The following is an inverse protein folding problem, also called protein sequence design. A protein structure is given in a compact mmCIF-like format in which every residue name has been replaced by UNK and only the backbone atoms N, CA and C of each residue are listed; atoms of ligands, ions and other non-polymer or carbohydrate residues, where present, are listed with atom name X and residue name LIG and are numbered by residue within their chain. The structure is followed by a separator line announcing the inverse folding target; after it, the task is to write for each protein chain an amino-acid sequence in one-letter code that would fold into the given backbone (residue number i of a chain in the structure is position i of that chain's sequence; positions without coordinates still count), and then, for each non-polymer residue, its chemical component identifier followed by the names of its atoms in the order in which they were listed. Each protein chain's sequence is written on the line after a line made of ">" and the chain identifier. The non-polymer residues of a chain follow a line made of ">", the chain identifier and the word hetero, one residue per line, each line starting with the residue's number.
data_IF_993308060399
#
_entry.id   IF_993308060399
#
_cell.length_a   1.000
_cell.length_b   1.000
_cell.length_c   1.000
_cell.angle_alpha   90.00
_cell.angle_beta   90.00
_cell.angle_gamma   90.00
#
_symmetry.space_group_name_H-M   'P 1'
#
loop_
_entity.id
_entity.type
_entity.pdbx_description
1 polymer ?
#
# COMPACT_ATOMS: atom_id res chain seq x y z
N UNK A 1 5.94 2.25 -23.03
CA UNK A 1 6.97 1.61 -22.18
C UNK A 1 6.68 1.17 -20.94
N UNK A 2 6.74 -0.28 -20.65
CA UNK A 2 5.94 -1.45 -19.89
C UNK A 2 5.91 -0.70 -18.50
N UNK A 3 4.51 -0.76 -17.88
CA UNK A 3 4.43 -0.15 -16.83
C UNK A 3 4.55 -1.22 -15.31
N UNK A 4 5.95 -1.69 -14.80
CA UNK A 4 6.65 -2.58 -14.24
C UNK A 4 5.67 -2.30 -12.96
N UNK A 5 5.25 -3.74 -12.29
CA UNK A 5 4.65 -3.40 -10.60
C UNK A 5 4.81 -2.27 -10.47
N UNK A 6 6.84 -2.02 -10.16
CA UNK A 6 7.03 -0.94 -9.07
C UNK A 6 6.69 0.31 -9.39
N UNK A 7 6.21 0.58 -10.91
CA UNK A 7 5.81 2.21 -11.17
C UNK A 7 4.70 2.19 -11.40
N UNK A 8 3.78 1.21 -10.62
CA UNK A 8 2.05 1.06 -10.34
C UNK A 8 2.06 1.27 -8.96
N UNK A 9 2.59 0.44 -8.34
CA UNK A 9 2.87 0.72 -6.74
C UNK A 9 3.36 2.49 -6.02
N UNK A 10 4.31 2.99 -6.86
CA UNK A 10 5.27 4.41 -6.25
C UNK A 10 4.30 5.33 -6.92
N UNK A 11 3.51 4.96 -7.77
CA UNK A 11 2.04 6.18 -8.38
C UNK A 11 1.37 5.92 -7.32
N UNK A 12 0.79 4.86 -6.74
CA UNK A 12 0.25 4.72 -5.38
C UNK A 12 0.24 5.34 -4.40
N UNK A 13 1.72 5.09 -4.12
CA UNK A 13 1.83 5.60 -2.69
C UNK A 13 2.45 7.00 -3.28
N UNK A 14 2.39 7.93 -3.57
CA UNK A 14 2.46 9.07 -3.82
C UNK A 14 0.85 9.59 -3.82
N UNK A 15 -0.20 8.78 -4.73
CA UNK A 15 -1.51 9.36 -4.36
C UNK A 15 -1.80 8.92 -2.48
N UNK A 16 -1.37 7.81 -2.30
CA UNK A 16 -1.95 7.05 -0.54
C UNK A 16 -1.12 8.26 0.07
N UNK A 17 -0.12 9.04 -0.30
CA UNK A 17 0.76 9.58 0.58
C UNK A 17 1.28 8.47 1.31
N UNK A 18 1.34 7.43 1.26
CA UNK A 18 1.85 6.56 1.97
C UNK A 18 3.06 5.76 1.48
N UNK A 19 3.68 5.87 3.34
CA UNK A 19 5.40 5.53 3.04
C UNK A 19 5.31 3.93 2.79
N UNK A 20 6.72 3.64 2.06
CA UNK A 20 6.90 1.92 0.88
C UNK A 20 6.70 1.18 2.15
N UNK A 21 7.23 1.19 3.52
CA UNK A 21 6.79 0.21 4.57
C UNK A 21 6.01 0.05 5.37
N UNK A 22 4.99 0.77 4.98
CA UNK A 22 3.61 0.73 5.35
C UNK A 22 2.25 -0.19 4.44
N UNK A 23 2.74 0.56 3.30
CA UNK A 23 2.36 -0.53 1.91
C UNK A 23 2.77 -1.81 2.21
N UNK A 24 3.87 -2.01 2.49
CA UNK A 24 4.14 -3.66 2.42
C UNK A 24 4.10 -4.18 3.31
N UNK A 25 3.75 -3.59 4.79
CA UNK A 25 2.91 -4.21 6.04
C UNK A 25 1.98 -4.14 6.01
N UNK A 26 0.77 -3.53 5.04
CA UNK A 26 -0.51 -3.72 4.59
C UNK A 26 -0.84 -5.13 3.64
N UNK A 27 -0.21 -4.59 2.95
CA UNK A 27 -0.51 -5.89 1.63
C UNK A 27 -0.23 -6.91 1.03
N UNK A 28 1.24 -7.34 2.53
CA UNK A 28 1.94 -8.62 2.12
C UNK A 28 2.71 -8.33 3.37
N UNK A 29 2.37 -8.02 4.21
CA UNK A 29 2.71 -8.12 5.88
C UNK A 29 4.43 -8.27 5.97
N UNK A 30 4.68 -7.37 5.02
CA UNK A 30 6.52 -7.15 4.79
C UNK A 30 6.87 -5.86 4.87
N UNK A 31 7.42 -5.08 5.56
CA UNK A 31 7.89 -3.60 5.33
C UNK A 31 9.41 -3.30 4.41
N UNK A 32 9.59 -4.18 3.92
CA UNK A 32 10.56 -4.02 2.95
C UNK A 32 10.36 -4.83 1.49
N UNK A 33 9.14 -4.73 0.99
CA UNK A 33 8.70 -5.27 -0.20
C UNK A 33 8.91 -4.34 -0.60
N UNK A 34 8.86 -2.85 -1.54
CA UNK A 34 8.89 -1.96 -2.16
C UNK A 34 10.27 -1.66 -1.83
N UNK A 35 10.96 -1.75 -0.96
CA UNK A 35 12.32 -1.62 -1.30
C UNK A 35 13.36 -3.20 -2.09
N UNK A 36 13.25 -4.04 -1.46
CA UNK A 36 13.19 -5.34 -2.27
C UNK A 36 13.34 -5.21 -4.18
N UNK A 37 11.60 -4.84 -4.23
CA UNK A 37 11.38 -4.28 -5.63
C UNK A 37 12.42 -3.06 -6.03
N UNK A 38 12.87 -2.38 -5.26
CA UNK A 38 13.52 -1.21 -5.65
C UNK A 38 15.26 -1.72 -6.30
N UNK A 39 15.20 -2.55 -5.47
CA UNK A 39 16.31 -3.47 -5.04
C UNK A 39 16.64 -4.53 -6.82
N UNK A 40 15.67 -4.61 -7.27
CA UNK A 40 15.49 -5.68 -8.87
C UNK A 40 15.26 -7.09 -8.05
N UNK A 41 14.53 -6.97 -6.82
CA UNK A 41 13.37 -8.31 -6.47
C UNK A 41 12.50 -8.41 -7.25
N UNK A 42 12.38 -9.69 -7.95
CA UNK A 42 11.06 -10.19 -8.51
C UNK A 42 10.30 -10.60 -7.77
N UNK A 43 8.59 -10.27 -7.19
CA UNK A 43 8.27 -11.12 -6.42
C UNK A 43 7.37 -12.02 -7.04
N UNK A 44 7.19 -13.10 -5.94
CA UNK A 44 6.70 -14.33 -6.79
C UNK A 44 5.07 -13.64 -6.74
N UNK A 45 4.49 -14.74 -7.15
CA UNK A 45 2.82 -14.19 -8.21
C UNK A 45 2.24 -14.35 -7.33
N UNK A 46 2.15 -14.63 -5.70
CA UNK A 46 1.44 -14.82 -4.78
C UNK A 46 1.57 -13.76 -3.99
N UNK A 47 2.30 -12.98 -3.82
CA UNK A 47 3.06 -11.70 -3.65
C UNK A 47 2.43 -10.22 -4.22
N UNK A 48 2.72 -10.48 -5.84
CA UNK A 48 1.84 -9.69 -6.94
C UNK A 48 0.27 -9.61 -6.57
N UNK A 49 0.27 -10.95 -6.90
CA UNK A 49 -1.73 -11.09 -6.65
C UNK A 49 -2.17 -10.23 -5.20
N UNK A 50 -1.71 -10.04 -4.21
CA UNK A 50 -1.69 -9.46 -2.82
C UNK A 50 -2.00 -7.99 -3.00
N UNK A 51 -0.46 -7.87 -3.50
CA UNK A 51 -0.71 -6.26 -4.05
C UNK A 51 -1.55 -5.82 -4.58
N UNK A 52 -1.80 -6.62 -5.88
CA UNK A 52 -3.16 -6.09 -6.95
C UNK A 52 -4.18 -6.34 -6.13
N UNK A 53 -4.57 -7.05 -5.27
CA UNK A 53 -5.67 -7.14 -4.52
C UNK A 53 -6.09 -5.64 -3.72
N UNK A 54 -4.89 -5.82 -3.05
CA UNK A 54 -4.59 -4.36 -2.33
C UNK A 54 -5.04 -2.70 -2.72
N UNK A 55 -4.22 -2.83 -3.74
CA UNK A 55 -4.23 -1.97 -4.97
C UNK A 55 -5.82 -1.38 -5.49
N UNK A 56 -6.71 -2.81 -5.90
CA UNK A 56 -7.85 -2.73 -6.31
C UNK A 56 -8.71 -2.64 -5.56
N UNK A 57 -8.77 -3.04 -4.23
CA UNK A 57 -9.78 -2.68 -2.87
C UNK A 57 -9.44 -1.19 -2.40
N UNK A 58 -8.56 -0.86 -2.58
CA UNK A 58 -8.10 1.03 -2.02
C UNK A 58 -8.63 1.89 -3.20
N UNK A 59 -8.82 1.08 -4.69
CA UNK A 59 -9.19 2.03 -5.65
C UNK A 59 -10.81 2.11 -5.99
N UNK A 60 -10.84 1.12 -5.26
CA UNK A 60 -12.30 0.89 -4.84
C UNK A 60 -13.46 1.57 -3.63
N UNK A 61 -12.54 1.43 -2.66
CA UNK A 61 -12.75 2.27 -1.28
C UNK A 61 -12.43 4.19 -2.01
N UNK A 62 -11.78 4.37 -2.63
CA UNK A 62 -11.65 5.78 -3.20
C UNK A 62 -12.60 6.01 -3.74
N UNK A 63 -13.33 5.19 -4.95
CA UNK A 63 -14.72 5.56 -5.72
C UNK A 63 -15.94 5.94 -4.99
N UNK A 64 -15.90 5.02 -3.54
CA UNK A 64 -17.15 5.28 -2.66
C UNK A 64 -16.95 6.79 -1.94
N UNK A 65 -15.99 7.59 -2.30
CA UNK A 65 -15.70 8.96 -1.29
C UNK A 65 -15.89 8.98 -0.17
N UNK A 66 -14.44 7.89 0.57
CA UNK A 66 -13.92 8.00 1.86
C UNK A 66 -12.53 8.58 1.90
N UNK A 67 -11.90 9.35 1.73
CA UNK A 67 -10.78 10.18 1.64
C UNK A 67 -10.19 10.47 2.44
N UNK A 68 -9.28 10.20 3.71
CA UNK A 68 -8.54 10.26 4.43
C UNK A 68 -7.09 10.53 4.21
N UNK A 69 -5.89 11.36 3.75
CA UNK A 69 -4.85 11.40 3.28
C UNK A 69 -3.96 12.37 4.90
N UNK A 70 -3.26 11.44 5.08
CA UNK A 70 -2.34 11.68 6.26
C UNK A 70 -0.45 11.58 5.79
N UNK A 71 -0.31 12.85 5.73
CA UNK A 71 1.68 12.94 5.59
C UNK A 71 1.63 13.56 6.67
N UNK A 72 3.13 12.61 7.19
CA UNK A 72 4.04 12.56 7.93
C UNK A 72 3.97 13.21 9.45
N UNK A 73 3.62 13.08 10.29
CA UNK A 73 4.50 12.61 11.72
C UNK A 73 4.59 11.38 12.25
N UNK A 74 5.10 10.30 11.51
CA UNK A 74 5.98 8.61 11.22
C UNK A 74 4.42 7.94 10.81
N UNK A 75 3.37 8.44 10.05
CA UNK A 75 1.93 7.83 10.27
C UNK A 75 1.66 7.69 11.89
N UNK A 76 0.83 9.08 11.79
CA UNK A 76 0.43 9.12 13.43
C UNK A 76 -0.85 8.60 13.24
N UNK A 77 -0.59 7.24 14.19
CA UNK A 77 -1.67 6.21 13.90
C UNK A 77 -1.63 5.29 12.36
N UNK A 78 -1.34 4.26 12.50
CA UNK A 78 -1.49 3.46 11.15
C UNK A 78 -2.92 3.26 10.31
N UNK A 79 -4.11 4.11 11.22
CA UNK A 79 -4.83 3.72 11.71
C UNK A 79 -5.70 3.36 13.32
N UNK A 80 -4.31 3.86 14.06
CA UNK A 80 -3.96 3.64 15.52
C UNK A 80 -4.93 2.32 15.91
N UNK A 81 -4.38 0.95 15.36
CA UNK A 81 -4.70 -0.27 16.49
C UNK A 81 -5.84 -0.54 17.05
N UNK A 82 -7.36 0.30 16.66
CA UNK A 82 -7.64 0.65 18.32
C UNK A 82 -9.32 1.30 18.44
N UNK A 83 -9.58 1.65 17.22
CA UNK A 83 -10.68 2.92 16.65
C UNK A 83 -11.82 1.60 16.69
N UNK A 84 -12.20 1.07 18.10
CA UNK A 84 -12.97 0.21 17.97
C UNK A 84 -14.65 0.12 17.38
N UNK A 85 -15.01 -1.19 17.21
CA UNK A 85 -16.69 -1.30 16.93
C UNK A 85 -17.04 -1.44 15.60
N UNK A 86 -16.93 -3.02 15.40
CA UNK A 86 -17.58 -4.18 15.06
C UNK A 86 -18.86 -4.06 15.99
N UNK A 87 -20.39 -3.86 15.58
CA UNK A 87 -21.33 -4.33 16.19
C UNK A 87 -21.83 -5.51 15.56
#
# INVERSE_FOLDING_TARGET
>A
MERSLLQRIEAFLKESAMPPSVFGRAAVRDPRFVSDLRGGREPGREIICRAEHFMNKWHAARRIGDSVPLGDRRTREFWRVEAGVEE
#
